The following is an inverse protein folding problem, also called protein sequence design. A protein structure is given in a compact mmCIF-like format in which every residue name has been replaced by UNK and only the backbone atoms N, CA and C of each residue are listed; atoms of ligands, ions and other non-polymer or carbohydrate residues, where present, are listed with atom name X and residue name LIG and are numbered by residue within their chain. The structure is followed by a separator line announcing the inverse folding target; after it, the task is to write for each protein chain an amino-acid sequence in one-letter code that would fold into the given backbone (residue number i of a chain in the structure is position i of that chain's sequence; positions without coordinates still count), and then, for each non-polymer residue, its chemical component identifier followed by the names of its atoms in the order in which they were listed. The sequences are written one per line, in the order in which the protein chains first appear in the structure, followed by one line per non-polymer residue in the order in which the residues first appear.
data_IF_950515518403
#
_entry.id   IF_950515518403
#
_cell.length_a   1.000
_cell.length_b   1.000
_cell.length_c   1.000
_cell.angle_alpha   90.00
_cell.angle_beta   90.00
_cell.angle_gamma   90.00
#
_symmetry.space_group_name_H-M   'P 1'
#
loop_
_entity.id
_entity.type
_entity.pdbx_description
1 polymer ?
#
# COMPACT_ATOMS: atom_id res chain seq x y z
N UNK A 1 -12.75 -3.23 -8.54
CA UNK A 1 -11.46 -3.26 -8.10
C UNK A 1 -11.52 -3.25 -6.79
N UNK A 2 -11.32 -3.71 -5.42
CA UNK A 2 -11.64 -3.38 -4.22
C UNK A 2 -10.77 -2.25 -3.30
N UNK A 3 -10.96 -1.40 -2.29
CA UNK A 3 -10.28 -0.91 -1.85
C UNK A 3 -8.73 -1.23 -1.68
N UNK A 4 -8.68 -2.25 -1.05
CA UNK A 4 -6.91 -3.01 -0.99
C UNK A 4 -6.48 -2.85 -2.41
N UNK A 5 -6.33 -3.22 -3.56
CA UNK A 5 -5.75 -3.09 -4.84
C UNK A 5 -5.82 -1.71 -5.31
N UNK A 6 -6.64 -1.21 -4.99
CA UNK A 6 -7.20 0.41 -5.82
C UNK A 6 -5.91 1.40 -4.78
N UNK A 7 -5.74 0.75 -3.55
CA UNK A 7 -4.60 1.82 -3.04
C UNK A 7 -3.24 1.32 -3.33
N UNK A 8 -2.64 -0.19 -3.44
CA UNK A 8 -1.77 -0.81 -3.05
C UNK A 8 -0.66 -1.10 -4.72
N UNK A 9 -1.68 -1.19 -5.55
CA UNK A 9 -0.83 -1.24 -7.04
C UNK A 9 -0.82 -0.12 -7.49
N UNK A 10 -1.01 1.12 -7.77
CA UNK A 10 -0.40 2.38 -7.69
C UNK A 10 1.34 2.46 -7.16
N UNK A 11 0.93 2.04 -5.73
CA UNK A 11 2.30 2.31 -5.29
C UNK A 11 3.35 1.76 -5.45
N UNK A 12 3.17 0.27 -5.86
CA UNK A 12 3.75 -0.87 -6.49
C UNK A 12 4.59 -0.75 -8.01
N UNK A 13 3.60 -0.07 -8.60
CA UNK A 13 3.86 0.11 -9.98
C UNK A 13 4.80 1.54 -9.77
N UNK A 14 4.25 2.60 -8.93
CA UNK A 14 5.10 4.10 -8.91
C UNK A 14 6.62 3.46 -8.52
N UNK A 15 6.81 2.84 -7.19
CA UNK A 15 8.45 1.97 -7.05
C UNK A 15 9.10 1.33 -7.83
N UNK A 16 8.21 0.26 -8.64
CA UNK A 16 8.85 -0.58 -9.85
C UNK A 16 9.07 0.33 -11.16
N UNK A 17 8.64 1.34 -11.68
CA UNK A 17 9.01 2.45 -12.41
C UNK A 17 10.74 3.02 -11.63
N UNK A 18 10.40 3.64 -10.34
CA UNK A 18 11.82 4.32 -9.99
C UNK A 18 12.92 3.41 -10.23
N UNK A 19 12.70 2.06 -10.13
CA UNK A 19 13.43 1.45 -9.40
C UNK A 19 13.89 0.88 -10.55
N UNK A 20 13.34 0.62 -12.01
CA UNK A 20 13.77 0.50 -13.21
C UNK A 20 14.47 1.55 -13.79
N UNK A 21 14.10 2.86 -13.65
CA UNK A 21 14.71 4.08 -13.98
C UNK A 21 16.42 4.30 -12.98
N UNK A 22 16.00 3.87 -12.18
CA UNK A 22 17.73 3.96 -11.20
C UNK A 22 18.70 2.76 -11.51
N UNK A 23 17.85 1.56 -11.70
CA UNK A 23 18.94 0.27 -12.19
C UNK A 23 19.05 0.57 -13.26
N UNK A 24 18.43 1.40 -14.25
CA UNK A 24 19.22 1.69 -15.88
C UNK A 24 20.06 2.56 -15.48
N UNK A 25 19.99 3.68 -14.93
CA UNK A 25 21.07 4.56 -14.69
C UNK A 25 22.28 4.01 -14.11
N UNK A 26 22.20 3.31 -12.74
CA UNK A 26 23.40 2.57 -11.97
C UNK A 26 24.28 1.71 -12.83
N UNK A 27 23.47 0.61 -13.89
CA UNK A 27 23.88 -0.24 -14.80
C UNK A 27 24.83 0.37 -15.86
N UNK A 28 23.92 1.54 -16.41
CA UNK A 28 24.14 1.57 -18.09
C UNK A 28 25.51 2.70 -18.00
N UNK A 29 25.73 3.70 -16.75
CA UNK A 29 26.37 4.79 -17.12
C UNK A 29 27.62 4.14 -15.85
N UNK A 30 29.04 3.87 -16.81
CA UNK A 30 30.23 3.40 -16.37
C UNK A 30 30.05 3.91 -14.67
N UNK A 31 31.20 3.16 -13.62
CA UNK A 31 30.77 3.21 -12.53
C UNK A 31 31.83 4.35 -12.18
N UNK A 32 30.64 5.74 -12.03
CA UNK A 32 31.14 6.83 -11.36
C UNK A 32 30.90 6.92 -9.70
N UNK A 33 32.28 6.12 -9.23
CA UNK A 33 32.62 6.36 -7.49
C UNK A 33 32.02 6.01 -6.98
N UNK A 34 30.60 5.61 -6.92
CA UNK A 34 29.78 4.96 -5.67
C UNK A 34 27.99 4.73 -6.21
N UNK A 35 28.02 3.09 -6.37
CA UNK A 35 26.92 2.60 -6.22
C UNK A 35 26.07 2.92 -5.54
N UNK A 36 25.99 3.86 -4.13
CA UNK A 36 25.15 3.91 -3.46
C UNK A 36 24.29 5.01 -3.79
N UNK A 37 24.75 6.12 -4.39
CA UNK A 37 24.12 7.47 -4.27
C UNK A 37 23.20 7.27 -5.18
N UNK A 38 23.18 6.82 -6.50
CA UNK A 38 21.60 6.42 -7.50
C UNK A 38 20.54 5.66 -6.66
N UNK A 39 21.41 4.76 -5.58
CA UNK A 39 20.27 4.04 -5.05
C UNK A 39 19.44 4.87 -3.80
N UNK A 40 19.96 5.66 -3.21
CA UNK A 40 19.88 5.96 -2.26
C UNK A 40 18.82 7.27 -2.48
N UNK A 41 19.02 7.98 -3.58
CA UNK A 41 18.19 9.15 -4.80
C UNK A 41 16.86 8.20 -5.04
N UNK A 42 17.00 6.99 -5.22
CA UNK A 42 16.16 6.28 -5.61
C UNK A 42 14.53 5.87 -4.78
N UNK A 43 15.50 5.47 -3.48
CA UNK A 43 14.49 5.01 -2.10
C UNK A 43 14.08 6.25 -1.93
N UNK A 44 14.86 7.43 -1.65
CA UNK A 44 14.11 8.95 -1.59
C UNK A 44 13.25 9.34 -2.11
N UNK A 45 13.32 9.02 -3.38
CA UNK A 45 12.15 9.18 -4.65
C UNK A 45 11.40 8.17 -4.35
N UNK A 46 10.96 6.96 -3.70
CA UNK A 46 10.10 6.02 -4.01
C UNK A 46 9.01 6.67 -2.48
N UNK A 47 10.02 6.67 -1.49
CA UNK A 47 9.35 7.67 -0.24
C UNK A 47 8.53 8.46 -0.88
N UNK A 48 9.24 9.59 -1.47
CA UNK A 48 8.33 11.39 -1.93
C UNK A 48 6.88 10.40 -2.48
N UNK A 49 7.33 9.25 -3.44
CA UNK A 49 5.93 9.22 -4.57
C UNK A 49 4.93 8.75 -3.41
N UNK A 50 5.53 7.20 -2.66
CA UNK A 50 4.29 7.09 -1.67
C UNK A 50 3.71 8.13 -0.80
N UNK A 51 4.12 8.96 -0.24
CA UNK A 51 3.84 10.53 0.47
C UNK A 51 3.31 11.11 0.23
N UNK A 52 3.07 11.33 -1.74
CA UNK A 52 2.36 12.11 -2.58
C UNK A 52 1.03 11.13 -2.71
N UNK A 53 1.59 9.90 -2.76
CA UNK A 53 -0.10 8.97 -3.24
C UNK A 53 -1.02 9.07 -1.93
N UNK A 54 -0.44 8.91 -0.54
CA UNK A 54 -1.39 8.84 0.57
C UNK A 54 -1.37 10.10 0.94
N UNK A 55 -1.00 11.30 0.47
CA UNK A 55 -1.62 12.75 1.25
C UNK A 55 -1.99 13.39 0.07
N UNK A 56 -1.20 14.19 -0.82
CA UNK A 56 -1.83 15.42 -1.61
C UNK A 56 -2.82 14.23 -3.38
N UNK A 57 -2.56 13.43 -3.21
CA UNK A 57 -3.21 12.65 -4.58
C UNK A 57 -4.32 11.80 -3.83
N UNK A 58 -4.99 11.82 -2.63
CA UNK A 58 -5.84 11.88 -2.01
C UNK A 58 -5.96 10.04 -1.88
N UNK A 59 -4.93 9.60 -1.94
CA UNK A 59 -5.03 7.42 -1.98
C UNK A 59 -5.60 7.69 -1.03
N UNK A 60 -5.01 8.09 0.28
CA UNK A 60 -5.87 7.68 1.89
C UNK A 60 -7.40 8.02 2.07
N UNK A 61 -7.64 9.07 1.26
CA UNK A 61 -9.33 9.31 1.65
C UNK A 61 -9.89 8.48 0.58
N UNK A 62 -9.49 8.44 -0.68
CA UNK A 62 -10.28 7.42 -1.35
C UNK A 62 -10.74 5.55 -0.57
N UNK A 63 -9.41 5.36 -0.11
CA UNK A 63 -9.26 4.16 0.71
C UNK A 63 -10.13 4.20 1.57
N UNK A 64 -10.33 5.02 2.73
CA UNK A 64 -11.19 5.47 3.67
C UNK A 64 -12.53 5.29 3.34
N UNK A 65 -12.79 6.41 2.17
CA UNK A 65 -14.23 6.37 1.62
C UNK A 65 -14.81 5.21 1.48
N UNK A 66 -14.28 4.26 0.98
CA UNK A 66 -14.32 3.35 0.21
C UNK A 66 -14.65 2.07 0.98
N UNK A 67 -13.69 1.55 2.18
CA UNK A 67 -14.16 0.76 3.53
C UNK A 67 -15.40 1.70 4.47
N UNK A 68 -15.24 3.01 4.19
CA UNK A 68 -16.62 3.13 5.21
C UNK A 68 -18.25 2.93 4.52
N UNK A 69 -18.27 3.11 3.06
CA UNK A 69 -18.99 2.84 2.19
C UNK A 69 -19.43 1.10 2.26
N UNK A 70 -18.17 0.58 2.54
CA UNK A 70 -18.72 -1.36 2.10
C UNK A 70 -18.77 -1.15 4.00
N UNK A 71 -18.65 -1.19 4.72
CA UNK A 71 -18.39 -1.70 5.94
C UNK A 71 -20.43 -0.50 6.41
N UNK A 72 -20.50 0.38 5.86
CA UNK A 72 -21.87 1.06 6.21
C UNK A 72 -22.98 -0.09 5.13
N UNK A 73 -22.88 -0.57 4.37
CA UNK A 73 -23.42 -1.34 3.40
C UNK A 73 -23.76 -2.45 4.46
N UNK A 74 -23.20 -3.44 5.09
CA UNK A 74 -23.06 -4.30 6.25
C UNK A 74 -24.02 -3.67 7.17
N UNK A 75 -23.72 -2.61 7.39
CA UNK A 75 -24.78 -2.32 8.59
C UNK A 75 -26.45 -2.47 8.17
N UNK A 76 -26.36 -1.22 7.05
CA UNK A 76 -27.37 -1.57 6.43
C UNK A 76 -28.44 -2.67 6.32
N UNK A 77 -27.16 -3.97 5.62
CA UNK A 77 -27.88 -4.86 5.25
C UNK A 77 -28.23 -5.81 6.66
N UNK A 78 -27.88 -5.75 8.02
CA UNK A 78 -28.21 -6.27 8.98
C UNK A 78 -29.06 -5.28 10.32
N UNK A 79 -29.63 -4.41 9.46
CA UNK A 79 -30.42 -3.45 9.66
C UNK A 79 -30.17 -2.99 11.30
N UNK A 80 -28.63 -2.98 11.58
CA UNK A 80 -28.04 -2.32 12.35
C UNK A 80 -27.59 -0.56 12.38
N UNK A 81 -28.81 -0.53 12.19
CA UNK A 81 -28.95 1.31 12.09
C UNK A 81 -28.50 2.24 13.00
N UNK A 82 -28.24 1.50 14.53
CA UNK A 82 -28.03 2.17 15.55
C UNK A 82 -26.13 2.15 16.10
N UNK A 83 -25.59 1.20 15.31
CA UNK A 83 -24.50 0.87 15.20
C UNK A 83 -23.68 2.00 14.06
N UNK A 84 -22.59 2.44 14.01
CA UNK A 84 -22.06 3.04 13.61
C UNK A 84 -20.27 2.44 13.64
N UNK A 85 -19.99 2.69 12.39
CA UNK A 85 -18.57 1.72 11.81
C UNK A 85 -17.98 2.54 11.12
N UNK A 86 -16.21 3.32 11.63
CA UNK A 86 -15.36 3.84 10.52
C UNK A 86 -14.21 3.73 11.06
N UNK A 87 -13.40 3.72 9.54
CA UNK A 87 -12.18 3.44 9.81
C UNK A 87 -11.21 4.38 10.84
N UNK A 88 -10.25 3.70 11.66
CA UNK A 88 -9.49 4.45 12.41
C UNK A 88 -8.47 5.95 11.48
N UNK A 89 -8.72 6.70 12.44
CA UNK A 89 -7.81 7.88 11.18
C UNK A 89 -6.92 8.70 11.76
N UNK A 90 -6.30 8.50 13.30
CA UNK A 90 -5.38 8.89 13.88
C UNK A 90 -4.68 8.03 14.64
N UNK A 91 -3.56 7.51 13.76
CA UNK A 91 -3.02 7.59 12.20
C UNK A 91 -4.29 6.73 11.49
N UNK A 92 -3.92 7.19 10.20
CA UNK A 92 -4.92 5.92 9.41
C UNK A 92 -4.66 4.68 9.42
N UNK A 93 -5.25 3.59 9.85
CA UNK A 93 -5.24 2.47 9.70
C UNK A 93 -6.24 1.44 8.85
N UNK A 94 -6.12 0.02 8.79
CA UNK A 94 -7.04 -0.72 8.14
C UNK A 94 -7.86 -1.50 9.33
N UNK A 95 -8.36 -0.57 10.22
CA UNK A 95 -9.09 -1.19 11.03
C UNK A 95 -10.09 -0.53 11.82
N UNK A 96 -11.24 -1.02 11.51
CA UNK A 96 -12.56 -0.44 11.52
C UNK A 96 -12.94 -0.56 13.19
N UNK A 97 -13.43 0.71 13.46
CA UNK A 97 -14.06 0.80 14.96
C UNK A 97 -15.25 1.02 14.62
N UNK A 98 -15.98 0.21 15.75
CA UNK A 98 -17.74 -0.04 16.24
C UNK A 98 -17.97 0.73 17.10
N UNK A 99 -18.89 1.78 17.15
CA UNK A 99 -19.40 2.16 18.19
C UNK A 99 -21.19 2.36 18.51
N UNK A 100 -21.49 2.20 19.46
CA UNK A 100 -23.10 2.22 19.67
C UNK A 100 -23.57 0.90 20.20
N UNK A 101 -25.41 0.92 20.20
CA UNK A 101 -25.88 -0.28 21.22
C UNK A 101 -25.66 -1.76 20.22
N UNK A 102 -24.92 -2.76 21.45
CA UNK A 102 -25.51 -4.23 20.43
C UNK A 102 -24.76 -5.25 21.67
N UNK A 103 -26.06 -6.44 21.61
CA UNK A 103 -25.58 -7.46 22.49
C UNK A 103 -24.17 -8.10 22.27
N UNK A 104 -23.67 -9.28 23.04
CA UNK A 104 -22.52 -9.88 22.92
C UNK A 104 -22.46 -10.47 21.47
N UNK A 105 -23.69 -11.37 21.37
CA UNK A 105 -23.84 -11.92 20.03
C UNK A 105 -24.06 -11.18 18.60
N UNK A 106 -24.04 -10.28 18.45
CA UNK A 106 -24.17 -8.88 17.31
C UNK A 106 -23.07 -8.37 17.62
N UNK A 107 -22.15 -7.86 18.63
CA UNK A 107 -21.09 -7.38 18.26
C UNK A 107 -20.11 -8.77 17.59
N UNK A 108 -19.98 -9.97 18.24
CA UNK A 108 -18.78 -10.83 17.74
C UNK A 108 -19.41 -10.83 16.27
N UNK A 109 -20.43 -11.14 16.01
CA UNK A 109 -20.98 -10.80 14.49
C UNK A 109 -20.43 -10.42 13.55
N UNK A 110 -21.11 -8.90 14.24
CA UNK A 110 -20.39 -7.78 13.46
C UNK A 110 -18.87 -7.82 12.81
N UNK A 111 -17.97 -7.82 14.42
CA UNK A 111 -16.41 -7.86 14.01
C UNK A 111 -16.22 -9.10 12.81
N UNK A 112 -16.78 -10.35 13.12
CA UNK A 112 -16.80 -11.37 11.86
C UNK A 112 -16.95 -10.66 9.98
N UNK A 113 -18.01 -9.99 10.34
CA UNK A 113 -18.53 -9.65 9.12
C UNK A 113 -17.83 -8.47 8.22
N UNK A 114 -17.23 -7.58 9.41
CA UNK A 114 -16.82 -6.56 8.92
C UNK A 114 -14.76 -6.99 8.33
N UNK A 115 -14.70 -7.66 9.43
CA UNK A 115 -13.23 -8.41 9.30
C UNK A 115 -12.90 -9.48 7.55
N UNK A 116 -14.29 -9.37 7.12
CA UNK A 116 -14.23 -10.06 5.58
C UNK A 116 -14.24 -9.07 4.92
N UNK A 117 -14.26 -7.52 4.93
CA UNK A 117 -13.87 -6.71 4.51
C UNK A 117 -12.49 -6.69 3.04
N UNK A 118 -12.83 -6.59 2.11
CA UNK A 118 -11.29 -6.24 1.39
C UNK A 118 -10.83 -5.31 1.94
N UNK A 119 -9.50 -5.28 2.38
CA UNK A 119 -8.48 -4.04 2.95
C UNK A 119 -8.86 -3.98 4.30
N UNK A 120 -9.74 -4.74 5.20
CA UNK A 120 -9.51 -4.58 6.41
C UNK A 120 -8.84 -5.37 6.90
N UNK A 121 -7.88 -5.24 8.01
CA UNK A 121 -7.07 -5.57 8.87
C UNK A 121 -7.65 -6.22 10.35
N UNK A 122 -8.39 -5.94 10.89
CA UNK A 122 -9.16 -5.99 11.97
C UNK A 122 -10.06 -4.77 12.80
N UNK A 123 -11.35 -5.13 13.13
CA UNK A 123 -11.98 -5.05 13.52
C UNK A 123 -12.42 -4.93 15.35
N UNK A 124 -12.78 -3.58 15.97
CA UNK A 124 -12.97 -3.62 17.16
C UNK A 124 -13.87 -2.58 17.54
N UNK A 125 -14.41 -3.26 18.97
CA UNK A 125 -15.32 -2.23 20.00
C UNK A 125 -14.69 -1.09 20.90
N UNK A 126 -13.60 -1.49 20.71
CA UNK A 126 -12.84 -0.22 21.35
C UNK A 126 -11.75 0.16 20.88
N UNK A 127 -10.71 1.04 21.41
CA UNK A 127 -9.68 2.05 20.91
C UNK A 127 -8.99 1.60 19.57
N UNK A 128 -8.83 1.93 18.96
CA UNK A 128 -8.56 1.76 17.64
C UNK A 128 -7.09 1.72 17.76
N UNK A 129 -5.76 1.16 16.95
CA UNK A 129 -4.26 0.95 17.04
C UNK A 129 -4.05 0.22 15.49
N UNK A 130 -2.88 -0.43 15.38
CA UNK A 130 -2.16 -1.08 14.19
C UNK A 130 -1.72 -0.28 13.54
N UNK A 131 -0.88 -1.07 12.29
CA UNK A 131 0.33 -0.55 11.72
C UNK A 131 -0.73 0.66 10.83
N UNK A 132 0.16 2.12 10.69
CA UNK A 132 -0.16 3.56 9.58
C UNK A 132 -0.39 2.83 8.45
N UNK A 133 -1.48 2.88 7.59
CA UNK A 133 -1.44 2.79 6.24
C UNK A 133 -0.41 3.16 5.53
N UNK A 134 -0.07 4.77 5.64
CA UNK A 134 1.51 4.96 4.95
C UNK A 134 2.37 3.73 5.22
N UNK A 135 3.01 3.46 6.07
CA UNK A 135 4.02 2.55 6.54
C UNK A 135 4.00 1.18 5.55
N UNK A 136 2.60 0.87 5.65
CA UNK A 136 2.43 -0.39 4.60
C UNK A 136 2.33 0.14 2.98
N UNK A 137 2.12 1.29 2.38
CA UNK A 137 2.22 1.84 1.30
C UNK A 137 3.39 2.18 1.12
N UNK A 138 4.31 2.38 1.84
CA UNK A 138 5.93 2.95 1.66
C UNK A 138 6.99 1.09 1.43
N UNK A 139 6.41 0.41 2.41
CA UNK A 139 6.97 -1.08 2.54
C UNK A 139 6.46 -1.81 1.19
N UNK A 140 5.63 -1.22 0.19
CA UNK A 140 4.95 -2.02 -0.86
C UNK A 140 5.28 -1.22 -1.96
N UNK A 141 5.95 0.05 -1.98
CA UNK A 141 6.69 0.84 -2.88
C UNK A 141 8.18 0.32 -2.95
N UNK A 142 8.67 0.05 -1.91
CA UNK A 142 9.81 -0.20 -1.59
C UNK A 142 10.08 -1.52 -1.74
N UNK A 143 9.25 -2.38 -2.05
CA UNK A 143 9.11 -3.65 -2.82
C UNK A 143 9.04 -3.39 -4.20
N UNK A 144 7.97 -2.66 -4.54
CA UNK A 144 7.98 -2.36 -6.11
C UNK A 144 9.27 -1.70 -7.08
N UNK A 145 10.57 -0.82 -6.12
CA UNK A 145 11.57 -0.77 -6.79
C UNK A 145 12.50 -2.01 -6.54
N UNK A 146 12.77 -2.51 -5.60
CA UNK A 146 13.47 -3.88 -5.36
C UNK A 146 13.22 -4.81 -6.64
N UNK A 147 11.51 -4.63 -7.08
CA UNK A 147 12.02 -5.63 -8.29
C UNK A 147 11.92 -4.95 -9.60
N UNK A 148 11.80 -3.42 -9.74
CA UNK A 148 12.17 -2.68 -10.63
C UNK A 148 14.12 -2.78 -10.76
N UNK A 149 15.04 -2.45 -9.58
CA UNK A 149 16.35 -2.73 -9.85
C UNK A 149 16.52 -4.15 -10.17
N UNK A 150 16.08 -5.20 -9.79
CA UNK A 150 16.30 -6.74 -10.25
C UNK A 150 15.92 -6.48 -11.46
N UNK A 151 14.97 -5.99 -11.99
CA UNK A 151 14.79 -6.19 -13.79
C UNK A 151 15.92 -5.53 -14.62
N UNK A 152 16.08 -4.34 -14.04
CA UNK A 152 17.15 -4.03 -14.73
C UNK A 152 18.40 -4.55 -14.67
N UNK A 153 18.76 -4.59 -13.58
CA UNK A 153 20.21 -5.98 -13.23
C UNK A 153 19.84 -7.27 -14.52
N UNK A 154 18.64 -7.51 -14.56
CA UNK A 154 18.80 -9.26 -15.53
C UNK A 154 18.70 -8.40 -16.75
N UNK A 155 18.21 -7.30 -17.37
CA UNK A 155 18.24 -6.19 -18.61
C UNK A 155 19.86 -6.50 -18.91
N UNK A 156 20.21 -5.94 -18.02
CA UNK A 156 21.93 -5.73 -17.99
C UNK A 156 22.95 -7.02 -18.08
N UNK A 157 22.63 -8.18 -17.57
CA UNK A 157 23.13 -9.16 -17.60
C UNK A 157 23.03 -9.77 -19.01
N UNK A 158 21.68 -9.88 -19.10
CA UNK A 158 21.30 -10.10 -20.59
C UNK A 158 21.92 -9.70 -21.68
N UNK A 159 22.25 -8.53 -21.64
CA UNK A 159 23.03 -7.90 -22.54
C UNK A 159 24.35 -7.80 -22.93
N UNK A 160 25.03 -7.97 -21.86
CA UNK A 160 26.17 -8.42 -21.23
C UNK A 160 26.87 -9.89 -22.02
N UNK A 161 26.04 -10.59 -21.69
CA UNK A 161 25.89 -12.02 -21.99
C UNK A 161 25.77 -12.37 -23.87
N UNK A 162 25.00 -11.58 -23.94
CA UNK A 162 24.97 -11.33 -25.94
C UNK A 162 25.82 -10.94 -26.12
N UNK A 163 26.26 -9.46 -26.08
CA UNK A 163 27.60 -9.15 -26.20
C UNK A 163 29.21 -10.10 -26.57
N UNK A 164 28.92 -10.80 -25.67
CA UNK A 164 30.12 -11.82 -25.94
C UNK A 164 29.83 -13.09 -27.04
N UNK A 165 28.99 -12.83 -28.14
CA UNK A 165 28.29 -13.88 -28.50
C UNK A 165 28.18 -13.13 -30.17
N UNK A 166 28.34 -11.98 -30.30
CA UNK A 166 28.04 -11.32 -31.31
C UNK A 166 29.73 -11.16 -31.98
N UNK A 167 29.97 -12.17 -32.93
CA UNK A 167 31.15 -12.21 -34.00
C UNK A 167 30.60 -12.25 -35.02
#
# INVERSE_FOLDING_TARGET
MNAFWAYFWPLFGAGLMIGVITGILTYRLKPLTSWTRPILIGIAATVVAAGLWHGPLGGADRFATRINRAANAVLVRYEMTQVQAHLHRGPLTRQILLAGPADDFQRSELVRYMDQLPGVQATTWGPGGGIPLIVEGIAVCLVGFGVGLLLAYLVALHRRYNAQWSW
#
